data_IF_987051485751
#
_entry.id   IF_987051485751
#
_cell.length_a   1.000
_cell.length_b   1.000
_cell.length_c   1.000
_cell.angle_alpha   90.00
_cell.angle_beta   90.00
_cell.angle_gamma   90.00
#
_symmetry.space_group_name_H-M   'P 1'
#
loop_
_entity.id
_entity.type
_entity.pdbx_description
1 polymer ?
#
# COMPACT_ATOMS: atom_id res chain seq x y z
N UNK A 1 19.18 2.21 -7.43
CA UNK A 1 17.42 1.90 -7.68
C UNK A 1 17.10 -0.07 -7.02
N UNK A 2 15.74 0.59 -6.25
CA UNK A 2 15.32 -0.81 -5.81
C UNK A 2 14.76 -1.28 -7.35
N UNK A 3 14.65 -2.82 -7.06
CA UNK A 3 13.97 -3.62 -8.34
C UNK A 3 12.33 -3.27 -8.30
N UNK A 4 12.29 -4.36 -9.52
CA UNK A 4 10.67 -3.95 -9.74
C UNK A 4 10.07 -5.18 -8.54
N UNK A 5 10.95 -6.13 -8.50
CA UNK A 5 10.90 -7.04 -7.46
C UNK A 5 10.86 -6.68 -5.78
N UNK A 6 11.77 -5.50 -6.14
CA UNK A 6 11.68 -5.47 -4.60
C UNK A 6 10.18 -4.21 -4.19
N UNK A 7 10.34 -3.24 -4.89
CA UNK A 7 8.95 -2.68 -5.04
C UNK A 7 7.82 -3.88 -4.61
N UNK A 8 7.50 -5.13 -5.42
CA UNK A 8 6.16 -5.48 -5.22
C UNK A 8 6.09 -6.46 -4.21
N UNK A 9 7.70 -6.80 -3.32
CA UNK A 9 7.36 -7.16 -2.34
C UNK A 9 7.11 -5.96 -1.29
N UNK A 10 7.37 -4.94 -1.35
CA UNK A 10 6.97 -4.04 -0.17
C UNK A 10 5.74 -3.50 -0.24
N UNK A 11 4.87 -3.64 -1.16
CA UNK A 11 3.55 -3.50 -1.43
C UNK A 11 2.83 -4.76 -0.61
N UNK A 12 3.58 -6.03 -1.17
CA UNK A 12 3.03 -7.14 -0.62
C UNK A 12 3.28 -7.10 1.15
N UNK A 13 3.89 -6.77 1.88
CA UNK A 13 4.83 -7.06 3.05
C UNK A 13 4.04 -5.64 3.71
N UNK A 14 3.69 -4.73 3.42
CA UNK A 14 3.14 -3.85 3.82
C UNK A 14 1.25 -4.09 4.10
N UNK A 15 1.05 -4.49 3.03
CA UNK A 15 -0.28 -5.18 2.96
C UNK A 15 -0.54 -6.39 3.62
N UNK A 16 0.76 -7.21 4.21
CA UNK A 16 0.66 -8.06 4.64
C UNK A 16 0.44 -7.93 6.33
N UNK A 17 1.03 -6.72 6.51
CA UNK A 17 0.50 -6.10 8.17
C UNK A 17 -0.42 -5.88 8.09
N UNK A 18 -1.16 -5.61 7.66
CA UNK A 18 -2.82 -5.20 7.56
C UNK A 18 -4.14 -6.44 7.46
N UNK A 19 -3.14 -7.38 6.85
CA UNK A 19 -4.14 -9.16 6.66
C UNK A 19 -3.71 -9.70 7.96
N UNK A 20 -2.65 -9.88 8.70
CA UNK A 20 -2.13 -10.47 9.84
C UNK A 20 -3.19 -10.00 10.58
N UNK A 21 -3.54 -8.60 11.09
CA UNK A 21 -4.44 -8.23 11.70
C UNK A 21 -5.48 -8.20 11.74
N UNK A 22 -6.14 -8.64 10.51
CA UNK A 22 -7.48 -8.43 9.84
C UNK A 22 -7.31 -9.43 8.64
N UNK A 23 -7.40 -10.82 8.85
CA UNK A 23 -7.60 -11.96 8.09
C UNK A 23 -8.87 -12.12 6.71
N UNK A 24 -9.91 -11.36 7.05
CA UNK A 24 -11.13 -11.15 6.22
C UNK A 24 -11.01 -10.49 5.17
N UNK A 25 -9.40 -9.39 4.93
CA UNK A 25 -9.52 -9.35 3.85
C UNK A 25 -8.73 -9.88 2.66
N UNK A 26 -8.98 -9.09 1.28
CA UNK A 26 -8.62 -10.15 0.16
C UNK A 26 -6.84 -10.58 0.71
N UNK A 27 -5.97 -11.57 0.71
CA UNK A 27 -4.22 -12.38 0.88
C UNK A 27 -4.05 -11.20 0.03
N UNK A 28 -2.73 -10.77 0.00
CA UNK A 28 -1.59 -9.38 -0.26
C UNK A 28 -1.15 -10.90 -1.67
N UNK A 29 -0.71 -10.24 -2.84
CA UNK A 29 0.60 -10.77 -3.88
C UNK A 29 1.24 -9.76 -4.90
N UNK A 30 2.02 -10.11 -4.43
CA UNK A 30 3.29 -8.96 -5.26
C UNK A 30 2.77 -9.09 -6.78
N UNK A 31 1.53 -9.88 -7.34
CA UNK A 31 1.16 -10.39 -8.74
C UNK A 31 0.04 -8.68 -8.86
N UNK A 32 -0.32 -8.03 -8.11
CA UNK A 32 -0.78 -6.55 -7.90
C UNK A 32 -0.20 -5.48 -8.51
N UNK A 33 0.93 -5.40 -7.57
CA UNK A 33 1.91 -4.06 -8.34
C UNK A 33 2.45 -4.58 -9.57
N UNK A 34 2.63 -5.69 -10.62
CA UNK A 34 2.92 -6.17 -11.44
C UNK A 34 2.17 -6.16 -12.25
N UNK A 35 0.38 -5.76 -12.07
CA UNK A 35 -0.40 -5.84 -13.05
C UNK A 35 -0.43 -4.42 -12.88
N UNK A 36 -0.75 -3.86 -12.19
CA UNK A 36 -0.43 -1.78 -12.65
C UNK A 36 0.85 -1.87 -13.31
N UNK A 37 1.71 -2.05 -13.22
CA UNK A 37 3.23 -1.59 -14.04
C UNK A 37 2.48 -2.63 -15.40
N UNK A 38 2.04 -3.75 -15.72
CA UNK A 38 1.87 -3.47 -17.09
C UNK A 38 0.86 -2.93 -18.08
N UNK A 39 -0.09 -2.45 -17.10
CA UNK A 39 -1.25 -2.18 -17.50
C UNK A 39 -0.65 0.00 -17.67
N UNK A 40 0.01 0.36 -16.86
CA UNK A 40 0.77 1.70 -17.28
C UNK A 40 1.52 1.52 -18.52
N UNK A 41 2.00 0.26 -18.76
CA UNK A 41 2.84 0.35 -20.45
C UNK A 41 1.73 -0.04 -21.51
N UNK A 42 0.38 -0.49 -21.37
CA UNK A 42 -0.77 -0.11 -21.60
C UNK A 42 -1.42 0.28 -22.12
N UNK A 43 -0.62 2.00 -21.68
CA UNK A 43 -1.32 3.15 -21.89
C UNK A 43 -3.15 3.24 -20.45
N UNK A 44 -3.53 1.87 -19.72
CA UNK A 44 -4.47 1.88 -19.48
C UNK A 44 -4.80 1.81 -17.85
N UNK A 45 -3.94 2.16 -17.37
CA UNK A 45 -3.92 1.89 -15.92
C UNK A 45 -5.23 1.91 -14.23
N UNK A 46 -5.52 2.62 -15.09
CA UNK A 46 -7.20 3.30 -14.30
C UNK A 46 -7.71 2.51 -13.15
N UNK A 47 -8.12 0.98 -14.20
CA UNK A 47 -8.45 -0.18 -13.38
C UNK A 47 -7.44 -0.79 -11.75
N UNK A 48 -6.46 -1.07 -12.34
CA UNK A 48 -5.40 -1.55 -11.65
C UNK A 48 -5.31 -0.30 -10.24
N UNK A 49 -4.72 1.11 -10.77
CA UNK A 49 -4.48 2.08 -10.07
C UNK A 49 -5.48 2.13 -9.08
N UNK A 50 -6.87 1.77 -8.94
CA UNK A 50 -7.81 2.32 -8.25
C UNK A 50 -7.95 0.79 -7.50
N UNK A 51 -8.15 0.14 -8.09
CA UNK A 51 -7.67 -1.38 -7.08
C UNK A 51 -6.59 -0.99 -6.11
N UNK A 52 -5.53 -0.73 -6.60
CA UNK A 52 -4.50 -0.99 -5.59
C UNK A 52 -4.59 0.28 -4.75
N UNK A 53 -5.16 1.67 -4.99
CA UNK A 53 -5.81 2.46 -3.95
C UNK A 53 -6.37 1.94 -3.03
N UNK A 54 -7.88 1.11 -3.53
CA UNK A 54 -8.49 1.07 -2.55
C UNK A 54 -7.85 0.19 -1.32
N UNK A 55 -6.86 -0.79 -1.68
CA UNK A 55 -5.92 -1.92 -1.24
C UNK A 55 -5.34 -1.01 0.18
N UNK A 56 -4.76 -0.35 -0.59
CA UNK A 56 -3.91 0.76 0.68
C UNK A 56 -4.74 1.53 1.80
N UNK A 57 -5.81 1.83 1.06
CA UNK A 57 -7.03 2.71 1.96
C UNK A 57 -7.63 1.83 3.24
N UNK A 58 -7.43 0.29 2.66
CA UNK A 58 -8.16 -0.38 3.36
C UNK A 58 -7.48 -1.19 4.46
N UNK A 59 -5.52 -0.81 4.16
CA UNK A 59 -5.01 -1.59 4.59
C UNK A 59 -4.98 -0.36 5.70
N UNK A 60 -4.88 1.08 5.64
CA UNK A 60 -4.82 1.97 6.56
C UNK A 60 -5.93 2.43 7.81
N UNK A 61 -6.89 2.11 7.14
CA UNK A 61 -8.24 2.00 7.97
C UNK A 61 -8.13 0.70 9.26
N UNK A 62 -7.47 -0.45 9.31
CA UNK A 62 -7.04 -2.02 9.95
C UNK A 62 -6.15 -1.36 10.29
N UNK A 63 -5.19 -0.58 10.25
CA UNK A 63 -3.97 -0.08 11.32
C UNK A 63 -5.01 1.31 12.01
N UNK A 64 -5.50 1.94 11.71
CA UNK A 64 -6.23 3.02 12.54
C UNK A 64 -7.28 2.26 13.24
N UNK A 65 -7.77 1.21 13.25
CA UNK A 65 -8.60 0.65 14.32
C UNK A 65 -7.47 -0.62 15.23
N UNK A 66 -6.37 -0.20 15.36
CA UNK A 66 -5.37 -0.40 16.30
C UNK A 66 -5.33 0.09 17.11
N UNK A 67 -4.78 0.17 18.64
CA UNK A 67 -4.06 0.80 19.99
C UNK A 67 -2.69 1.20 19.52
N UNK A 68 -2.99 2.77 18.69
CA UNK A 68 -1.89 3.36 17.92
C UNK A 68 -1.73 4.69 19.14
N UNK A 69 -0.70 5.32 18.91
CA UNK A 69 -0.18 6.25 19.59
C UNK A 69 -0.33 7.32 18.32
N UNK A 70 -0.78 8.84 19.10
CA UNK A 70 -1.24 9.69 18.03
C UNK A 70 -0.30 10.13 16.87
N UNK A 71 0.97 10.03 17.14
CA UNK A 71 2.14 10.50 16.03
C UNK A 71 1.59 9.68 15.36
N UNK A 72 1.60 8.20 15.41
CA UNK A 72 1.85 7.14 14.32
C UNK A 72 0.05 7.59 13.64
N UNK A 73 -0.89 8.05 14.20
CA UNK A 73 -2.30 8.37 14.04
C UNK A 73 -2.22 9.29 12.84
N UNK A 74 -1.47 10.48 13.45
CA UNK A 74 -1.20 11.91 12.07
C UNK A 74 -0.23 11.00 11.07
N UNK A 75 0.65 10.44 10.94
CA UNK A 75 1.49 9.98 10.01
C UNK A 75 0.14 9.06 9.19
N UNK A 76 -0.69 8.11 9.56
CA UNK A 76 -1.48 7.56 8.71
C UNK A 76 -2.35 8.08 8.11
N UNK A 77 -2.68 9.16 8.15
CA UNK A 77 -3.42 10.44 7.97
C UNK A 77 -2.79 10.80 6.43
N UNK A 78 -1.82 11.34 6.90
CA UNK A 78 -0.91 11.30 6.07
C UNK A 78 -0.61 10.49 4.81
N UNK A 79 -0.23 9.45 5.21
CA UNK A 79 -0.17 8.27 4.36
C UNK A 79 -1.07 8.22 3.15
N UNK A 80 -2.32 7.90 4.18
CA UNK A 80 -4.33 8.00 3.20
C UNK A 80 -3.83 9.18 2.34
N UNK A 81 -3.64 10.64 2.32
CA UNK A 81 -3.98 11.51 1.34
C UNK A 81 -2.53 11.56 0.69
N UNK A 82 -1.82 10.56 1.03
CA UNK A 82 -0.50 10.47 -0.23
C UNK A 82 -1.10 9.53 -1.44
N UNK A 83 -1.56 8.51 -0.75
CA UNK A 83 -2.57 7.29 -1.60
C UNK A 83 -3.27 8.12 -2.30
N UNK A 84 -3.99 9.19 -1.65
CA UNK A 84 -5.35 9.84 -2.77
C UNK A 84 -4.64 10.60 -4.07
N UNK A 85 -3.40 11.13 -3.74
CA UNK A 85 -3.10 11.76 -4.36
C UNK A 85 -2.07 11.08 -5.71
N UNK A 86 -1.81 9.68 -5.55
CA UNK A 86 -0.85 8.44 -6.39
C UNK A 86 -1.40 8.49 -7.75
N UNK A 87 -0.52 8.72 -8.43
CA UNK A 87 -1.35 9.01 -9.98
C UNK A 87 -0.91 7.68 -10.94
N UNK A 88 0.87 6.36 -10.60
CA UNK A 88 1.18 5.39 -10.93
C UNK A 88 1.70 4.82 -10.21
N UNK A 89 2.39 3.57 -10.88
CA UNK A 89 3.35 2.99 -10.19
C UNK A 89 4.21 3.40 -9.19
N UNK A 90 4.76 4.28 -9.77
CA UNK A 90 5.75 4.90 -8.50
C UNK A 90 5.53 5.77 -7.54
N UNK A 91 4.36 6.56 -7.70
CA UNK A 91 3.72 6.91 -6.67
C UNK A 91 3.46 6.17 -5.57
N UNK A 92 2.11 5.01 -5.69
CA UNK A 92 2.43 4.00 -4.89
C UNK A 92 3.67 2.96 -4.55
N UNK A 93 4.77 3.04 -4.76
CA UNK A 93 5.85 3.08 -4.23
C UNK A 93 6.54 3.78 -3.35
N UNK A 94 6.36 5.20 -3.50
CA UNK A 94 6.86 6.21 -3.04
C UNK A 94 5.48 5.51 -1.36
N UNK A 95 4.72 5.96 -1.13
CA UNK A 95 3.35 5.42 -0.59
C UNK A 95 3.80 4.35 0.23
N UNK A 96 3.99 3.32 -0.67
CA UNK A 96 4.45 2.22 0.39
C UNK A 96 5.89 2.13 1.64
N UNK A 97 6.54 3.07 0.91
CA UNK A 97 8.01 3.37 1.22
C UNK A 97 7.68 3.95 2.69
N UNK A 98 7.03 4.82 2.96
CA UNK A 98 5.86 5.62 3.78
C UNK A 98 5.96 4.95 4.82
N UNK A 99 4.70 4.00 3.82
CA UNK A 99 3.95 3.00 4.95
C UNK A 99 4.51 2.14 6.20
N UNK A 100 5.22 1.50 4.90
CA UNK A 100 6.52 0.48 5.76
C UNK A 100 7.32 0.95 7.12
N UNK A 101 7.76 2.24 6.51
CA UNK A 101 8.35 3.20 8.27
C UNK A 101 7.13 3.19 9.34
N UNK A 102 6.17 3.94 8.61
CA UNK A 102 5.42 4.11 9.44
C UNK A 102 4.45 3.22 10.18
N UNK A 103 4.11 1.82 9.53
CA UNK A 103 4.04 0.45 10.38
C UNK A 103 4.85 -0.42 11.10
N UNK A 104 5.73 -0.40 11.06
CA UNK A 104 7.11 -1.11 11.44
C UNK A 104 6.47 -1.71 12.86
N UNK A 105 5.82 -1.32 13.84
CA UNK A 105 5.18 -2.05 14.90
C UNK A 105 4.03 -2.73 14.73
N UNK A 106 3.74 -3.63 13.21
CA UNK A 106 2.82 -4.22 13.14
C UNK A 106 2.92 -5.55 12.30
N UNK A 107 4.57 -5.59 12.11
CA UNK A 107 5.30 -6.15 11.49
C UNK A 107 5.47 -7.69 12.00
#
# INVERSE_FOLDING_TARGET
MATEEMKAMGLEAFLNRAYKLDRRIRRPSKGEYYSLTRAEEKGNPQKELKTLKGRIEQAIEIFFKQDIEYQTQESLQILLSLNAQAKNSNDIVSVIERGLIITEQFK
#
